data_IF_954236542642
#
_entry.id   IF_954236542642
#
_cell.length_a   1.000
_cell.length_b   1.000
_cell.length_c   1.000
_cell.angle_alpha   90.00
_cell.angle_beta   90.00
_cell.angle_gamma   90.00
#
_symmetry.space_group_name_H-M   'P 1'
#
loop_
_entity.id
_entity.type
_entity.pdbx_description
1 polymer ?
#
# COMPACT_ATOMS: atom_id res chain seq x y z
N UNK A 1 30.69 19.00 -20.18
CA UNK A 1 29.80 18.09 -18.82
C UNK A 1 30.35 16.36 -18.49
N UNK A 2 30.42 16.50 -17.66
CA UNK A 2 31.43 15.11 -16.85
C UNK A 2 29.87 14.38 -17.24
N UNK A 3 30.39 13.01 -18.29
CA UNK A 3 29.21 11.89 -18.19
C UNK A 3 29.86 10.88 -16.49
N UNK A 4 28.64 10.93 -15.55
CA UNK A 4 29.26 10.12 -14.48
C UNK A 4 28.49 8.40 -14.52
N UNK A 5 28.89 8.28 -15.71
CA UNK A 5 28.28 6.77 -15.64
C UNK A 5 27.15 5.97 -15.22
N UNK A 6 26.29 6.87 -15.13
CA UNK A 6 24.85 6.50 -14.78
C UNK A 6 24.53 6.44 -16.17
N UNK A 7 23.49 5.17 -16.08
CA UNK A 7 22.88 4.50 -17.23
C UNK A 7 21.38 4.98 -17.28
N UNK A 8 21.18 5.55 -18.18
CA UNK A 8 19.85 6.48 -18.38
C UNK A 8 18.81 5.57 -18.31
N UNK A 9 19.27 4.40 -18.01
CA UNK A 9 18.12 3.02 -18.54
C UNK A 9 18.33 2.06 -16.91
N UNK A 10 17.11 2.11 -16.26
CA UNK A 10 16.75 1.10 -15.19
C UNK A 10 16.23 -0.06 -15.72
N UNK A 11 16.49 -1.19 -15.17
CA UNK A 11 15.69 -2.41 -15.09
C UNK A 11 14.29 -2.11 -14.08
N UNK A 12 13.56 -1.55 -14.45
CA UNK A 12 12.41 -1.82 -13.26
C UNK A 12 12.03 -3.41 -12.46
N UNK A 13 11.73 -3.97 -13.20
CA UNK A 13 11.22 -5.27 -12.68
C UNK A 13 11.67 -6.38 -13.65
N UNK A 14 12.07 -7.24 -12.69
CA UNK A 14 12.17 -8.75 -13.42
C UNK A 14 12.27 -9.56 -12.03
N UNK A 15 10.97 -10.73 -12.56
CA UNK A 15 10.34 -11.74 -11.97
C UNK A 15 10.25 -13.05 -12.59
N UNK A 16 10.09 -14.18 -11.83
CA UNK A 16 9.28 -15.40 -12.43
C UNK A 16 8.40 -15.78 -11.48
N UNK A 17 7.45 -15.97 -12.51
CA UNK A 17 5.77 -16.64 -12.25
C UNK A 17 5.88 -17.66 -12.89
N UNK A 18 5.43 -18.89 -12.41
CA UNK A 18 4.92 -20.35 -13.03
C UNK A 18 4.03 -21.10 -12.21
N UNK A 19 2.82 -21.69 -12.89
CA UNK A 19 2.25 -22.36 -12.59
C UNK A 19 2.68 -23.76 -12.29
N UNK A 20 2.36 -24.20 -10.81
CA UNK A 20 2.95 -25.73 -10.68
C UNK A 20 1.81 -26.37 -10.34
N UNK A 21 1.69 -27.82 -10.81
CA UNK A 21 0.72 -29.13 -10.42
C UNK A 21 -0.61 -28.74 -11.82
N UNK A 22 -0.98 -27.53 -11.60
CA UNK A 22 -2.19 -27.50 -12.57
C UNK A 22 -1.84 -26.02 -13.10
N UNK A 23 -3.05 -25.32 -13.19
CA UNK A 23 -2.87 -23.60 -13.48
C UNK A 23 -3.88 -22.87 -12.54
N UNK A 24 -3.99 -23.57 -11.73
CA UNK A 24 -4.58 -23.19 -10.00
C UNK A 24 -3.53 -22.78 -9.36
N UNK A 25 -2.50 -23.24 -9.17
CA UNK A 25 -1.61 -22.73 -8.20
C UNK A 25 -0.25 -22.01 -9.20
N UNK A 26 -0.43 -20.72 -9.34
CA UNK A 26 0.74 -19.43 -9.58
C UNK A 26 2.03 -19.59 -8.38
N UNK A 27 2.84 -19.82 -8.52
CA UNK A 27 4.34 -19.06 -7.86
C UNK A 27 4.79 -18.34 -8.65
N UNK A 28 5.36 -17.03 -7.63
CA UNK A 28 6.51 -16.21 -8.00
C UNK A 28 7.22 -15.84 -7.11
N UNK A 29 8.25 -14.81 -7.57
CA UNK A 29 9.51 -14.65 -6.93
C UNK A 29 10.19 -14.02 -7.86
N UNK A 30 10.86 -13.06 -7.07
CA UNK A 30 12.31 -11.81 -7.96
C UNK A 30 12.82 -11.44 -6.77
N UNK A 31 13.72 -10.37 -7.33
CA UNK A 31 14.59 -9.45 -6.52
C UNK A 31 13.64 -8.01 -6.16
N UNK A 32 12.33 -8.30 -6.83
CA UNK A 32 11.21 -7.00 -6.74
C UNK A 32 10.13 -7.40 -7.30
N UNK A 33 9.38 -7.86 -5.90
CA UNK A 33 7.56 -7.89 -6.03
C UNK A 33 7.21 -6.87 -5.37
N UNK A 34 6.16 -6.66 -6.17
CA UNK A 34 5.34 -5.20 -5.22
C UNK A 34 4.17 -5.80 -4.82
N UNK A 35 3.50 -5.43 -3.97
CA UNK A 35 2.56 -6.56 -3.25
C UNK A 35 1.08 -6.04 -3.50
N UNK A 36 1.42 -4.64 -4.14
CA UNK A 36 -0.43 -4.44 -4.80
C UNK A 36 -0.24 -5.01 -5.82
N UNK A 37 0.73 -5.61 -6.24
CA UNK A 37 -0.05 -6.38 -7.88
C UNK A 37 -0.52 -7.85 -7.22
N UNK A 38 -0.47 -8.61 -6.15
CA UNK A 38 -1.08 -9.61 -5.94
C UNK A 38 -2.19 -9.34 -4.65
N UNK A 39 -2.09 -8.59 -3.59
CA UNK A 39 -3.01 -8.64 -2.87
C UNK A 39 -3.47 -6.93 -2.55
N UNK A 40 -4.68 -7.22 -2.20
CA UNK A 40 -5.84 -5.92 -2.15
C UNK A 40 -6.09 -4.91 -4.00
N UNK A 41 -6.33 -6.17 -4.61
CA UNK A 41 -6.64 -5.82 -5.66
C UNK A 41 -7.94 -5.20 -5.78
N UNK A 42 -8.47 -4.36 -7.01
CA UNK A 42 -9.92 -3.96 -7.04
C UNK A 42 -10.39 -3.65 -8.43
N UNK A 43 -11.40 -4.23 -9.28
CA UNK A 43 -11.49 -4.10 -10.76
C UNK A 43 -11.92 -2.34 -10.79
N UNK A 44 -11.84 -1.64 -9.70
CA UNK A 44 -12.67 -0.09 -10.14
C UNK A 44 -12.15 1.10 -9.46
N UNK A 45 -10.94 0.52 -8.52
CA UNK A 45 -10.34 1.65 -7.52
C UNK A 45 -8.90 0.60 -7.21
N UNK A 46 -7.91 0.22 -8.57
CA UNK A 46 -6.57 -0.54 -8.51
C UNK A 46 -5.62 0.51 -9.59
N UNK A 47 -6.21 0.77 -10.31
CA UNK A 47 -4.43 1.13 -11.41
C UNK A 47 -5.46 3.09 -11.71
N UNK A 48 -3.90 3.95 -11.44
CA UNK A 48 -3.81 4.92 -11.50
C UNK A 48 -3.44 5.68 -12.83
N UNK A 49 -3.60 4.98 -13.95
CA UNK A 49 -3.58 5.36 -15.22
C UNK A 49 -4.97 5.56 -15.89
N UNK A 50 -5.95 4.36 -15.22
CA UNK A 50 -7.29 4.63 -15.40
C UNK A 50 -8.67 4.63 -14.52
N UNK A 51 -8.45 4.53 -13.49
CA UNK A 51 -9.29 4.82 -11.90
C UNK A 51 -9.05 6.53 -11.17
N UNK A 52 -9.11 6.35 -10.04
CA UNK A 52 -8.48 6.89 -8.97
C UNK A 52 -6.90 7.62 -8.80
N UNK A 53 -6.59 8.82 -9.10
CA UNK A 53 -5.12 9.62 -8.85
C UNK A 53 -4.75 9.59 -7.35
N UNK A 54 -5.71 9.63 -6.31
CA UNK A 54 -5.17 9.44 -4.86
C UNK A 54 -5.16 8.18 -4.84
N UNK A 55 -3.61 7.65 -4.07
CA UNK A 55 -3.40 6.76 -3.70
C UNK A 55 -3.72 5.94 -2.72
N UNK A 56 -4.69 6.96 -1.96
CA UNK A 56 -5.20 6.65 -0.83
C UNK A 56 -6.52 5.82 -0.86
N UNK A 57 -6.98 5.88 -2.11
CA UNK A 57 -8.30 5.25 -3.21
C UNK A 57 -7.83 3.86 -4.09
N UNK A 58 -6.59 3.74 -4.12
CA UNK A 58 -6.09 2.70 -5.66
C UNK A 58 -5.92 1.58 -4.53
N UNK A 59 -5.09 1.71 -3.14
CA UNK A 59 -4.89 0.65 -2.03
C UNK A 59 -4.89 1.30 -0.44
N UNK A 60 -5.11 -0.23 0.50
CA UNK A 60 -5.49 -0.12 1.81
C UNK A 60 -3.77 0.00 1.87
N UNK A 61 -3.47 1.64 2.21
CA UNK A 61 -2.01 1.73 2.59
C UNK A 61 -2.01 1.39 4.03
N UNK A 62 -2.55 1.14 5.05
CA UNK A 62 -2.25 0.46 6.12
C UNK A 62 -1.70 -1.48 5.94
N UNK A 63 -2.10 -1.77 4.75
CA UNK A 63 -1.65 -3.57 4.57
C UNK A 63 -0.73 -3.41 4.18
N UNK A 64 -0.04 -2.45 3.37
CA UNK A 64 1.24 -2.38 2.64
C UNK A 64 2.41 -1.08 2.81
N UNK A 65 2.53 -0.64 3.72
CA UNK A 65 3.58 0.17 4.15
C UNK A 65 4.54 0.18 3.51
N UNK A 66 5.50 -1.18 3.53
CA UNK A 66 6.51 -1.41 2.66
C UNK A 66 6.17 -2.31 1.46
N UNK A 67 6.09 -1.62 0.33
CA UNK A 67 4.84 -2.46 -0.87
C UNK A 67 5.96 -3.18 -1.97
N UNK A 68 7.88 -3.06 -1.28
CA UNK A 68 8.15 -3.67 -2.71
C UNK A 68 9.43 -4.05 -1.75
N UNK A 69 10.38 -5.04 -2.30
CA UNK A 69 11.22 -6.10 -2.38
C UNK A 69 12.02 -7.05 -2.63
N UNK A 70 12.97 -7.71 -2.48
CA UNK A 70 12.99 -9.26 -3.19
C UNK A 70 11.88 -10.28 -2.13
N UNK A 71 11.35 -11.36 -2.49
CA UNK A 71 10.52 -11.34 -2.28
C UNK A 71 9.79 -12.98 -3.40
N UNK A 72 8.61 -13.16 -3.03
CA UNK A 72 8.22 -13.99 -3.50
C UNK A 72 6.76 -14.31 -2.87
N UNK A 73 6.11 -15.18 -3.58
CA UNK A 73 4.32 -15.37 -2.77
C UNK A 73 3.22 -17.06 -4.13
N UNK A 74 2.29 -17.16 -3.51
CA UNK A 74 1.48 -17.31 -4.56
C UNK A 74 0.08 -17.37 -4.27
N UNK A 75 -0.61 -17.52 -5.62
CA UNK A 75 -1.75 -17.50 -5.70
C UNK A 75 -2.59 -18.52 -6.41
N UNK A 76 -3.14 -19.33 -5.14
CA UNK A 76 -4.23 -20.22 -5.37
C UNK A 76 -5.68 -20.35 -5.37
N UNK A 77 -6.38 -20.55 -6.37
CA UNK A 77 -8.06 -20.35 -6.94
C UNK A 77 -8.52 -22.13 -6.76
N UNK A 78 -9.30 -22.09 -5.36
CA UNK A 78 -9.73 -23.18 -5.33
C UNK A 78 -10.76 -23.90 -6.30
N UNK A 79 -11.67 -22.60 -6.26
CA UNK A 79 -12.70 -22.73 -7.54
C UNK A 79 -13.25 -21.37 -7.84
N UNK A 80 -13.72 -20.83 -8.54
CA UNK A 80 -14.55 -19.57 -8.51
C UNK A 80 -15.36 -19.06 -7.19
N UNK A 81 -15.32 -19.35 -6.83
CA UNK A 81 -16.03 -18.88 -5.44
C UNK A 81 -14.43 -18.37 -4.27
N UNK A 82 -13.67 -19.29 -4.16
CA UNK A 82 -12.26 -18.90 -3.18
C UNK A 82 -11.18 -19.27 -3.75
N UNK A 83 -10.20 -18.33 -3.63
CA UNK A 83 -9.04 -18.22 -3.69
C UNK A 83 -7.91 -17.53 -2.68
N UNK A 84 -6.78 -18.24 -2.30
CA UNK A 84 -6.18 -17.96 -1.53
C UNK A 84 -4.46 -17.13 -2.48
N UNK A 85 -4.40 -16.09 -1.33
CA UNK A 85 -3.09 -15.37 -1.68
C UNK A 85 -1.98 -15.33 -1.01
N UNK A 86 -1.05 -15.40 -0.79
CA UNK A 86 0.25 -14.42 0.32
C UNK A 86 1.38 -14.40 -0.29
N UNK A 87 2.30 -13.01 -0.01
CA UNK A 87 3.18 -12.74 -0.12
C UNK A 87 4.03 -12.34 0.91
N UNK A 88 5.43 -12.72 1.04
CA UNK A 88 6.07 -12.35 1.49
C UNK A 88 7.71 -11.20 0.66
N UNK A 89 7.81 -10.40 1.70
CA UNK A 89 8.68 -9.42 0.73
C UNK A 89 9.59 -8.70 1.93
N UNK A 90 10.87 -9.04 1.53
CA UNK A 90 11.90 -8.63 2.53
C UNK A 90 12.42 -7.04 1.72
N UNK A 91 12.25 -5.86 2.55
CA UNK A 91 12.67 -4.41 1.52
C UNK A 91 14.00 -4.43 1.56
N UNK A 92 15.08 -5.19 2.29
CA UNK A 92 16.24 -4.75 2.04
C UNK A 92 16.78 -5.86 1.36
N UNK A 93 16.36 -7.28 1.30
CA UNK A 93 16.52 -8.57 0.71
C UNK A 93 17.80 -8.89 -0.19
N UNK A 94 18.10 -8.00 -0.75
CA UNK A 94 18.82 -8.04 -2.38
C UNK A 94 19.76 -6.51 -2.65
N UNK A 95 20.15 -6.12 -1.68
CA UNK A 95 20.36 -4.73 -1.86
C UNK A 95 21.85 -4.96 -1.93
N UNK A 96 22.85 -4.52 -3.08
CA UNK A 96 23.80 -4.32 -3.10
C UNK A 96 25.10 -3.73 -3.21
N UNK A 97 24.78 -2.67 -2.45
CA UNK A 97 25.32 -1.70 -1.73
C UNK A 97 24.72 -1.50 -0.14
N UNK A 98 25.59 -1.45 1.07
CA UNK A 98 25.31 -0.86 2.26
C UNK A 98 26.21 0.23 2.49
N UNK A 99 25.80 1.88 2.90
CA UNK A 99 26.47 2.41 3.13
C UNK A 99 26.56 2.66 4.61
N UNK A 100 27.72 2.61 5.38
CA UNK A 100 28.30 2.46 6.86
C UNK A 100 27.42 4.54 7.37
N UNK A 101 26.83 5.27 6.64
CA UNK A 101 27.34 6.61 6.64
C UNK A 101 26.05 7.30 6.26
N UNK A 102 24.87 6.58 5.89
CA UNK A 102 23.66 7.60 5.59
C UNK A 102 22.78 6.44 5.60
N UNK A 103 21.48 6.70 6.24
CA UNK A 103 20.27 6.16 7.04
C UNK A 103 18.98 6.38 5.91
N UNK A 104 18.57 5.11 5.53
CA UNK A 104 17.42 4.86 5.03
C UNK A 104 16.11 6.01 4.56
N UNK A 105 15.36 6.02 3.63
CA UNK A 105 14.73 7.13 3.09
C UNK A 105 13.15 6.56 2.92
N UNK A 106 12.02 7.43 3.22
CA UNK A 106 10.24 6.96 3.28
C UNK A 106 9.90 6.34 2.18
N UNK A 107 10.81 6.17 1.03
CA UNK A 107 9.68 5.32 -0.40
C UNK A 107 11.15 4.66 -1.75
N UNK A 108 12.66 4.60 -0.70
CA UNK A 108 13.15 3.86 -1.33
C UNK A 108 14.93 3.84 -1.32
N UNK A 109 14.68 2.64 -0.25
CA UNK A 109 15.41 1.34 -0.27
C UNK A 109 17.02 1.81 -0.68
N UNK A 110 17.72 0.78 -0.24
CA UNK A 110 18.45 0.17 1.24
C UNK A 110 19.25 0.65 2.31
N UNK A 111 19.45 0.43 3.15
CA UNK A 111 20.61 0.60 3.99
C UNK A 111 20.73 -1.54 4.52
N UNK A 112 21.79 -2.04 3.73
CA UNK A 112 21.95 -3.28 4.03
C UNK A 112 22.73 -3.35 3.42
N UNK A 113 24.32 -4.25 3.55
CA UNK A 113 25.16 -5.11 2.61
C UNK A 113 24.31 -6.33 2.31
N UNK A 114 24.51 -7.71 1.19
CA UNK A 114 24.52 -8.66 1.11
C UNK A 114 23.70 -9.57 2.09
N UNK A 115 22.64 -9.87 2.40
CA UNK A 115 22.37 -10.64 3.13
C UNK A 115 21.69 -10.04 4.24
N UNK A 116 21.85 -8.86 4.15
CA UNK A 116 21.14 -7.31 5.76
C UNK A 116 19.79 -7.45 5.35
N UNK A 117 18.82 -8.32 4.98
CA UNK A 117 17.69 -8.09 4.81
C UNK A 117 16.94 -9.07 4.60
N UNK A 118 15.97 -10.13 5.13
CA UNK A 118 15.20 -11.33 4.95
C UNK A 118 14.54 -11.75 6.00
N UNK A 119 14.17 -13.17 5.87
CA UNK A 119 14.18 -14.50 6.95
C UNK A 119 14.54 -13.81 8.14
N UNK A 120 16.22 -13.42 7.95
CA UNK A 120 17.25 -13.73 9.23
C UNK A 120 17.41 -11.98 9.43
N UNK A 121 16.98 -11.01 9.48
CA UNK A 121 17.12 -9.58 9.68
C UNK A 121 16.44 -8.47 8.53
N UNK A 122 16.83 -7.21 9.08
CA UNK A 122 15.99 -6.34 8.23
C UNK A 122 14.22 -5.95 8.57
N UNK A 123 13.50 -5.31 7.28
CA UNK A 123 12.62 -5.01 7.49
C UNK A 123 11.69 -5.93 6.39
N UNK A 124 10.59 -6.77 6.88
CA UNK A 124 9.99 -7.49 6.08
C UNK A 124 8.83 -7.42 6.07
N UNK A 125 7.76 -7.65 4.84
CA UNK A 125 6.51 -7.75 5.29
C UNK A 125 5.78 -8.80 4.75
N UNK A 126 4.89 -9.86 5.51
CA UNK A 126 4.03 -10.89 4.89
C UNK A 126 2.82 -10.42 4.87
N UNK A 127 1.93 -10.89 3.91
CA UNK A 127 0.64 -10.41 3.75
C UNK A 127 0.24 -11.55 2.92
N UNK A 128 -1.10 -12.09 3.49
CA UNK A 128 -1.98 -12.83 3.20
C UNK A 128 -3.47 -12.32 2.49
N UNK A 129 -4.27 -13.01 1.74
CA UNK A 129 -5.79 -12.57 1.36
C UNK A 129 -6.23 -13.85 0.92
N UNK A 130 -7.61 -13.66 1.58
CA UNK A 130 -8.49 -14.71 1.50
C UNK A 130 -9.33 -14.36 0.04
N UNK A 131 -9.70 -14.56 -0.84
CA UNK A 131 -10.79 -13.72 -1.88
C UNK A 131 -12.27 -14.96 -1.86
N UNK A 132 -13.04 -14.22 -1.76
CA UNK A 132 -14.25 -14.88 -1.63
C UNK A 132 -15.39 -13.86 -2.87
N UNK A 133 -15.73 -14.96 -3.69
CA UNK A 133 -16.51 -14.08 -4.97
C UNK A 133 -18.19 -14.69 -4.58
N UNK A 134 -18.98 -14.20 -4.01
CA UNK A 134 -20.41 -14.68 -3.73
C UNK A 134 -20.89 -14.82 -5.27
N UNK A 135 -20.96 -14.26 -5.96
CA UNK A 135 -21.59 -14.18 -7.31
C UNK A 135 -20.07 -13.86 -7.96
N UNK A 136 -20.57 -13.93 -9.33
CA UNK A 136 -19.24 -13.51 -10.19
C UNK A 136 -19.28 -11.57 -10.75
N UNK A 137 -20.10 -10.96 -10.07
CA UNK A 137 -19.97 -9.51 -10.30
C UNK A 137 -19.77 -8.71 -8.90
N UNK A 138 -19.32 -9.52 -7.68
CA UNK A 138 -18.47 -9.10 -6.62
C UNK A 138 -17.83 -10.02 -5.73
N UNK A 139 -17.03 -9.44 -5.07
CA UNK A 139 -15.36 -9.85 -4.39
C UNK A 139 -15.72 -9.55 -3.05
N UNK A 140 -14.66 -10.07 -2.07
CA UNK A 140 -15.18 -9.81 -0.83
C UNK A 140 -13.42 -10.17 -0.01
N UNK A 141 -12.73 -9.46 0.10
CA UNK A 141 -11.13 -10.10 0.31
C UNK A 141 -11.32 -9.58 2.05
N UNK A 142 -10.34 -10.87 2.31
CA UNK A 142 -10.15 -11.29 3.93
C UNK A 142 -8.66 -10.38 3.75
N UNK A 143 -8.18 -9.87 4.78
CA UNK A 143 -6.59 -9.44 4.41
C UNK A 143 -6.08 -9.20 5.50
N UNK A 144 -4.68 -10.03 5.89
CA UNK A 144 -3.92 -9.96 7.36
C UNK A 144 -2.41 -9.26 6.74
N UNK A 145 -1.58 -8.64 7.38
CA UNK A 145 -0.54 -8.62 6.93
C UNK A 145 0.07 -8.16 8.49
N UNK A 146 1.20 -8.60 8.24
CA UNK A 146 2.13 -7.96 9.18
C UNK A 146 3.75 -7.56 8.70
N UNK A 147 4.05 -6.60 9.12
CA UNK A 147 5.36 -5.65 8.69
C UNK A 147 5.77 -5.74 9.83
N UNK A 148 7.76 -5.57 9.56
CA UNK A 148 8.34 -5.73 11.06
C UNK A 148 9.17 -4.50 10.18
N UNK A 149 10.00 -3.70 11.68
CA UNK A 149 10.42 -2.23 10.57
C UNK A 149 11.60 -2.33 11.46
N UNK A 150 13.02 -2.55 10.73
CA UNK A 150 13.98 -2.27 12.03
C UNK A 150 14.77 -1.39 11.82
N UNK A 151 14.84 -0.94 13.58
CA UNK A 151 15.56 0.82 13.71
C UNK A 151 14.65 1.42 13.69
N UNK A 152 12.77 1.60 13.08
CA UNK A 152 12.18 1.91 12.70
C UNK A 152 10.80 1.64 13.76
N UNK A 153 9.55 2.65 13.63
CA UNK A 153 8.25 2.85 14.14
C UNK A 153 7.94 3.46 13.21
N UNK A 154 6.54 3.08 12.53
CA UNK A 154 6.22 3.57 11.61
C UNK A 154 6.58 4.53 10.44
N UNK A 155 8.01 4.13 10.20
CA UNK A 155 8.77 4.82 9.26
C UNK A 155 10.07 5.91 10.09
N UNK A 156 9.49 6.18 11.47
CA UNK A 156 10.47 7.30 12.21
C UNK A 156 11.73 6.52 12.71
N UNK A 157 12.30 7.20 12.46
CA UNK A 157 13.77 6.36 12.78
C UNK A 157 14.36 6.41 14.25
N UNK A 158 14.40 5.74 14.97
CA UNK A 158 14.56 5.19 16.28
C UNK A 158 16.12 5.36 16.21
N UNK A 159 16.85 5.47 15.55
CA UNK A 159 18.41 6.07 15.79
C UNK A 159 18.39 7.23 16.39
N UNK A 160 17.58 8.14 15.89
CA UNK A 160 17.81 9.67 16.85
C UNK A 160 17.68 9.51 18.20
N UNK A 161 16.91 8.79 18.69
CA UNK A 161 16.38 8.31 20.18
C UNK A 161 17.35 7.79 20.66
N UNK A 162 18.71 7.43 20.06
CA UNK A 162 19.50 5.93 20.43
C UNK A 162 19.18 4.72 20.46
N UNK A 163 17.83 4.75 19.91
CA UNK A 163 17.13 3.31 20.22
C UNK A 163 17.27 2.79 19.00
N UNK A 164 18.56 2.49 17.86
CA UNK A 164 18.37 2.13 16.73
C UNK A 164 18.28 0.62 16.32
N UNK A 165 18.43 0.06 17.47
CA UNK A 165 18.73 -1.48 17.38
C UNK A 165 16.80 -1.72 17.87
N UNK A 166 16.36 -1.22 18.53
CA UNK A 166 14.70 -1.62 18.06
C UNK A 166 13.96 -1.87 17.17
N UNK A 167 12.69 -2.20 16.94
CA UNK A 167 11.84 -2.32 15.80
C UNK A 167 10.48 -2.18 16.16
N UNK A 168 10.12 -1.67 14.87
CA UNK A 168 8.73 -1.12 14.85
C UNK A 168 8.09 -2.93 14.80
N UNK A 169 6.46 -3.22 14.95
CA UNK A 169 5.87 -4.11 14.28
C UNK A 169 4.75 -4.16 14.14
N UNK A 170 4.03 -4.20 13.40
CA UNK A 170 2.52 -3.74 12.82
C UNK A 170 2.02 -5.00 12.53
N UNK A 171 0.83 -5.14 13.09
CA UNK A 171 -0.28 -6.36 12.27
C UNK A 171 -1.25 -5.19 12.25
N UNK A 172 -1.91 -5.86 10.75
CA UNK A 172 -3.06 -5.38 10.28
C UNK A 172 -4.09 -6.50 9.81
N UNK A 173 -5.07 -5.66 9.90
CA UNK A 173 -6.51 -6.37 9.58
C UNK A 173 -7.20 -5.81 7.99
N UNK A 174 -7.54 -6.50 6.82
CA UNK A 174 -7.83 -5.39 6.05
C UNK A 174 -9.38 -6.24 5.38
N UNK A 175 -10.50 -5.62 4.86
CA UNK A 175 -11.16 -5.92 3.87
C UNK A 175 -11.66 -5.17 2.79
N UNK A 176 -11.50 -5.55 1.94
CA UNK A 176 -11.57 -4.93 0.59
C UNK A 176 -12.61 -5.73 -0.11
N UNK A 177 -14.01 -4.93 -0.38
CA UNK A 177 -15.11 -5.31 -0.92
C UNK A 177 -15.59 -4.64 -2.62
N UNK A 178 -15.74 -5.21 -3.70
CA UNK A 178 -16.54 -4.22 -4.69
C UNK A 178 -17.92 -5.58 -5.34
N UNK A 179 -18.35 -4.51 -5.65
CA UNK A 179 -19.97 -5.19 -6.45
C UNK A 179 -19.53 -4.07 -7.79
N UNK A 180 -20.22 -4.98 -9.01
CA UNK A 180 -20.61 -4.32 -10.04
C UNK A 180 -22.04 -4.68 -9.93
N UNK A 181 -23.21 -3.62 -9.56
CA UNK A 181 -24.30 -4.19 -9.27
C UNK A 181 -24.92 -4.17 -10.56
N UNK A 182 -24.83 -3.85 -11.77
CA UNK A 182 -25.05 -3.52 -13.09
C UNK A 182 -24.11 -3.35 -14.04
N UNK A 183 -23.97 -3.72 -15.19
CA UNK A 183 -22.57 -2.96 -16.05
C UNK A 183 -22.19 -1.55 -15.93
N UNK A 184 -23.17 -1.15 -15.81
CA UNK A 184 -23.31 0.56 -15.84
C UNK A 184 -23.03 0.83 -14.24
N UNK A 185 -23.04 0.12 -13.04
CA UNK A 185 -22.73 0.63 -12.16
C UNK A 185 -22.17 0.07 -10.71
N UNK A 186 -20.64 0.24 -10.91
CA UNK A 186 -20.42 -0.38 -9.73
C UNK A 186 -19.95 0.43 -8.15
N UNK A 187 -19.98 0.03 -6.95
CA UNK A 187 -19.53 -0.11 -5.76
C UNK A 187 -18.54 -0.41 -5.20
N UNK A 188 -17.59 -0.24 -4.37
CA UNK A 188 -16.38 -0.75 -3.65
C UNK A 188 -16.20 -0.09 -2.36
N UNK A 189 -15.30 -0.51 -1.56
CA UNK A 189 -14.85 -0.06 -0.11
C UNK A 189 -13.71 -0.81 0.50
N UNK A 190 -12.92 -0.28 1.49
CA UNK A 190 -11.93 -1.09 1.85
C UNK A 190 -12.13 -0.26 3.04
N UNK A 191 -11.72 -1.49 4.30
CA UNK A 191 -11.47 -0.93 5.82
C UNK A 191 -10.24 -1.30 6.35
N UNK A 192 -9.18 -1.05 7.23
CA UNK A 192 -8.17 -1.33 7.68
C UNK A 192 -8.03 -1.11 9.36
N UNK A 193 -7.36 -1.72 9.81
CA UNK A 193 -7.15 -1.40 11.02
C UNK A 193 -5.72 -2.15 11.35
N UNK A 194 -5.05 -1.55 12.58
CA UNK A 194 -3.84 -1.77 12.65
C UNK A 194 -3.19 -2.15 14.04
N UNK A 195 -2.48 -2.63 14.80
CA UNK A 195 -1.80 -2.41 15.81
C UNK A 195 -0.21 -2.51 15.66
N UNK A 196 0.04 -1.40 16.03
CA UNK A 196 1.55 -0.92 16.10
C UNK A 196 2.78 -1.44 17.32
N UNK A 197 2.84 -2.23 17.86
CA UNK A 197 3.89 -2.56 19.00
C UNK A 197 5.44 -1.81 18.48
N UNK A 198 6.31 -1.78 19.69
CA UNK A 198 8.01 -1.60 19.80
C UNK A 198 8.53 -2.45 20.49
N UNK A 199 9.14 -3.11 19.66
CA UNK A 199 10.15 -4.38 20.03
C UNK A 199 11.58 -3.72 20.92
N UNK A 200 11.92 -3.94 21.97
CA UNK A 200 13.05 -3.36 22.72
C UNK A 200 14.51 -4.12 22.47
N UNK A 201 15.00 -4.29 22.30
CA UNK A 201 16.53 -4.85 22.55
C UNK A 201 16.78 -4.43 24.19
N UNK A 202 18.14 -5.66 24.63
CA UNK A 202 17.55 -5.59 26.30
C UNK A 202 18.56 -4.23 26.74
N UNK A 203 19.65 -3.80 25.78
CA UNK A 203 20.03 -2.15 26.00
C UNK A 203 19.43 -1.44 25.51
N UNK A 204 18.19 -1.43 25.32
CA UNK A 204 17.47 -0.43 24.47
C UNK A 204 17.47 1.21 25.37
N UNK A 205 17.87 2.13 25.13
CA UNK A 205 17.52 3.44 25.89
C UNK A 205 16.18 3.80 26.31
N UNK A 206 15.01 3.36 25.55
CA UNK A 206 14.16 3.22 26.31
C UNK A 206 12.99 2.33 27.28
N UNK A 207 14.03 1.29 27.26
CA UNK A 207 13.81 0.30 28.89
C UNK A 207 13.35 1.55 29.52
N UNK A 208 12.49 1.28 30.63
CA UNK A 208 11.87 1.69 31.43
C UNK A 208 10.73 3.04 31.35
N UNK A 209 10.72 3.26 29.84
CA UNK A 209 9.73 4.27 29.27
C UNK A 209 8.31 3.33 29.00
N UNK A 210 7.10 3.60 29.85
CA UNK A 210 5.96 3.24 28.99
C UNK A 210 5.93 3.47 27.43
N UNK A 211 5.18 2.24 26.79
CA UNK A 211 5.04 2.76 25.58
C UNK A 211 3.58 1.38 25.55
N UNK A 212 2.74 2.56 25.02
CA UNK A 212 1.12 1.93 24.53
C UNK A 212 0.98 1.95 23.10
N UNK A 213 0.80 0.41 22.71
CA UNK A 213 0.65 0.08 21.57
C UNK A 213 -0.20 1.02 20.21
N UNK A 214 0.40 1.45 19.46
CA UNK A 214 -0.45 2.14 18.45
C UNK A 214 -1.42 1.23 17.61
N UNK A 215 -2.66 1.79 17.79
CA UNK A 215 -3.75 1.69 16.54
C UNK A 215 -3.98 2.59 16.30
N UNK A 216 -4.28 2.46 14.62
CA UNK A 216 -4.28 3.08 13.51
C UNK A 216 -5.56 2.32 12.93
N UNK A 217 -6.35 3.56 12.06
CA UNK A 217 -7.14 2.92 10.85
C UNK A 217 -7.75 3.69 9.73
N UNK A 218 -8.08 2.76 8.56
CA UNK A 218 -8.22 3.70 7.76
C UNK A 218 -9.57 3.21 6.49
N UNK A 219 -10.07 3.43 6.13
CA UNK A 219 -11.61 2.97 5.60
C UNK A 219 -11.65 4.36 4.12
N UNK A 220 -11.86 3.71 3.06
CA UNK A 220 -12.93 4.11 1.57
C UNK A 220 -14.32 3.46 1.67
N UNK A 221 -14.98 4.31 0.65
CA UNK A 221 -16.09 4.23 -0.24
C UNK A 221 -16.19 4.73 -1.71
N UNK A 222 -16.62 4.08 -2.69
CA UNK A 222 -16.62 4.82 -4.12
C UNK A 222 -17.97 4.61 -4.68
N UNK A 223 -17.71 4.76 -5.49
CA UNK A 223 -18.73 4.80 -6.88
C UNK A 223 -18.04 4.46 -8.03
N UNK A 224 -18.35 4.40 -8.82
CA UNK A 224 -17.69 3.80 -10.53
C UNK A 224 -18.88 3.59 -11.66
N UNK A 225 -19.01 4.39 -12.61
CA UNK A 225 -19.97 4.73 -13.61
C UNK A 225 -19.00 4.07 -14.88
N UNK A 226 -18.57 2.82 -15.02
CA UNK A 226 -18.05 2.31 -16.12
C UNK A 226 -19.19 2.53 -18.06
N UNK A 227 -18.61 2.89 -18.45
CA UNK A 227 -19.07 3.13 -19.74
C UNK A 227 -20.16 4.37 -20.04
N UNK A 228 -19.75 5.08 -18.72
CA UNK A 228 -21.03 6.32 -18.71
C UNK A 228 -20.60 7.20 -19.95
N UNK A 229 -21.31 7.92 -20.86
CA UNK A 229 -21.90 8.87 -21.77
C UNK A 229 -21.00 7.93 -22.94
N UNK A 230 -20.28 7.14 -22.98
CA UNK A 230 -19.77 6.06 -24.03
C UNK A 230 -18.96 4.80 -23.56
N UNK A 231 -18.94 4.32 -24.67
CA UNK A 231 -17.42 2.96 -24.53
C UNK A 231 -16.47 3.46 -24.00
N UNK A 232 -15.68 3.18 -23.16
CA UNK A 232 -14.44 2.89 -22.54
C UNK A 232 -14.37 4.37 -21.65
N UNK A 233 -15.26 5.20 -21.65
CA UNK A 233 -15.61 6.32 -20.79
C UNK A 233 -15.45 5.94 -19.17
N UNK A 234 -15.34 6.75 -18.16
CA UNK A 234 -16.03 6.11 -16.95
C UNK A 234 -16.06 7.81 -16.00
N UNK A 235 -16.84 7.33 -15.08
CA UNK A 235 -17.00 8.26 -14.18
C UNK A 235 -17.08 7.44 -12.72
N UNK A 236 -15.93 8.45 -11.54
CA UNK A 236 -15.90 7.53 -10.44
C UNK A 236 -15.82 8.93 -9.30
N UNK A 237 -16.27 9.02 -7.98
CA UNK A 237 -16.45 9.37 -7.05
C UNK A 237 -15.82 8.82 -5.72
N UNK A 238 -14.94 8.61 -4.80
CA UNK A 238 -14.65 8.26 -3.68
C UNK A 238 -14.30 9.47 -2.54
N UNK A 239 -15.31 8.79 -1.15
CA UNK A 239 -14.60 9.65 0.31
C UNK A 239 -14.29 8.48 0.80
N UNK A 240 -13.05 9.07 2.05
CA UNK A 240 -12.61 8.07 2.86
C UNK A 240 -11.34 8.90 3.48
N UNK A 241 -10.97 7.85 4.49
CA UNK A 241 -10.33 8.65 5.57
C UNK A 241 -8.86 7.54 5.51
N UNK A 242 -7.83 8.24 5.16
CA UNK A 242 -6.29 8.26 5.36
C UNK A 242 -5.96 7.65 6.53
N UNK A 243 -4.66 7.08 6.68
CA UNK A 243 -4.26 6.75 8.28
C UNK A 243 -4.41 7.43 9.31
N UNK A 244 -5.41 7.34 10.35
CA UNK A 244 -5.46 7.66 11.44
C UNK A 244 -4.90 7.28 12.38
N UNK A 245 -4.26 7.60 13.12
CA UNK A 245 -3.65 6.38 14.79
C UNK A 245 -4.85 7.42 15.39
N UNK A 246 -5.56 6.44 16.00
CA UNK A 246 -6.72 6.40 17.22
C UNK A 246 -5.70 6.43 18.88
N UNK A 247 -4.83 5.87 19.09
CA UNK A 247 -4.49 5.66 20.54
C UNK A 247 -2.87 5.06 19.99
N UNK A 248 -2.16 5.35 21.33
CA UNK A 248 -0.45 5.23 21.66
C UNK A 248 -0.38 6.15 22.33
N UNK A 249 1.25 6.05 22.88
CA UNK A 249 2.02 6.63 23.55
C UNK A 249 3.58 5.86 23.92
N UNK A 250 4.50 7.07 24.47
CA UNK A 250 5.67 6.68 24.45
C UNK A 250 6.38 7.78 25.70
N UNK A 251 6.77 7.56 26.93
CA UNK A 251 6.63 8.09 28.07
C UNK A 251 5.58 9.05 28.12
N UNK A 252 4.48 8.45 28.42
CA UNK A 252 3.33 9.51 28.44
C UNK A 252 3.13 10.61 27.64
N UNK A 253 3.65 10.83 26.50
CA UNK A 253 3.66 11.56 24.74
C UNK A 253 2.36 10.92 24.16
N UNK A 254 1.63 11.17 24.00
CA UNK A 254 0.02 11.12 23.25
C UNK A 254 0.89 11.15 21.50
N UNK A 255 0.05 9.71 20.93
CA UNK A 255 0.57 10.00 19.50
C UNK A 255 -0.77 10.69 18.94
N UNK A 256 -1.80 10.09 18.87
CA UNK A 256 -3.48 10.86 18.64
C UNK A 256 -3.36 11.69 17.92
N UNK A 257 -3.30 12.45 16.91
CA UNK A 257 -3.38 13.63 16.09
C UNK A 257 -4.50 14.51 16.28
N UNK A 258 -4.37 16.27 16.28
CA UNK A 258 -5.62 16.84 16.70
C UNK A 258 -7.06 16.93 15.68
N UNK A 259 -6.87 16.42 14.81
CA UNK A 259 -7.66 16.04 13.73
C UNK A 259 -8.40 14.95 13.13
N UNK A 260 -8.81 14.54 11.90
CA UNK A 260 -9.10 13.55 11.21
C UNK A 260 -9.12 14.30 9.76
N UNK A 261 -8.34 13.17 8.73
CA UNK A 261 -7.66 13.57 7.67
C UNK A 261 -9.17 13.03 6.74
N UNK A 262 -9.62 13.41 5.90
CA UNK A 262 -10.45 12.83 5.13
C UNK A 262 -10.17 13.37 3.59
N UNK A 263 -10.33 12.49 2.67
CA UNK A 263 -10.38 13.08 1.15
C UNK A 263 -11.43 12.52 0.43
N UNK A 264 -11.75 12.87 -0.37
CA UNK A 264 -12.85 13.58 -1.45
C UNK A 264 -12.04 13.32 -3.13
N UNK A 265 -12.74 12.07 -3.77
CA UNK A 265 -12.03 12.39 -5.47
C UNK A 265 -13.23 12.36 -6.58
N UNK A 266 -13.08 12.68 -7.35
CA UNK A 266 -14.19 12.65 -8.24
C UNK A 266 -13.35 12.72 -9.76
N UNK A 267 -13.47 11.65 -10.86
CA UNK A 267 -12.97 11.50 -11.94
C UNK A 267 -14.03 11.66 -13.16
N UNK A 268 -13.68 12.26 -14.40
CA UNK A 268 -13.88 11.59 -15.81
C UNK A 268 -13.32 11.48 -16.51
N UNK A 269 -13.13 10.11 -17.12
CA UNK A 269 -12.36 9.66 -18.32
C UNK A 269 -13.14 10.01 -19.41
N UNK A 270 -12.25 10.04 -20.40
CA UNK A 270 -12.94 10.60 -21.84
C UNK A 270 -12.12 9.53 -22.46
N UNK A 271 -13.08 8.48 -22.89
CA UNK A 271 -11.70 7.79 -24.55
C UNK A 271 -12.18 8.13 -25.47
N UNK A 272 -10.56 9.10 -25.39
CA UNK A 272 -10.51 10.05 -27.56
C UNK A 272 -10.81 8.89 -28.25
N UNK A 273 -9.96 8.09 -28.52
CA UNK A 273 -9.60 6.99 -29.06
C UNK A 273 -9.05 6.08 -28.61
N UNK A 274 -8.87 4.70 -29.23
CA UNK A 274 -8.54 3.63 -28.67
C UNK A 274 -6.93 3.70 -27.99
N UNK A 275 -6.21 4.99 -28.15
CA UNK A 275 -4.77 5.34 -27.63
C UNK A 275 -4.80 6.32 -26.78
N UNK A 276 -5.83 7.04 -27.44
CA UNK A 276 -5.53 8.30 -26.45
C UNK A 276 -6.63 8.43 -25.02
N UNK A 277 -6.57 8.84 -24.09
CA UNK A 277 -7.68 8.96 -22.88
C UNK A 277 -7.12 10.64 -22.36
N UNK A 278 -8.15 11.33 -21.89
CA UNK A 278 -7.59 12.01 -21.04
C UNK A 278 -9.06 12.26 -19.64
N UNK A 279 -8.77 12.14 -18.47
CA UNK A 279 -9.15 12.60 -17.29
C UNK A 279 -9.03 13.59 -16.31
N UNK A 280 -10.03 15.02 -16.47
CA UNK A 280 -10.34 15.35 -15.30
C UNK A 280 -10.65 14.80 -14.29
N UNK A 281 -9.35 15.05 -13.04
CA UNK A 281 -10.04 14.47 -11.68
C UNK A 281 -9.86 15.86 -10.69
N UNK A 282 -10.74 15.78 -9.62
CA UNK A 282 -10.62 16.81 -8.78
C UNK A 282 -10.83 15.77 -7.26
N UNK A 283 -9.79 16.77 -6.45
CA UNK A 283 -9.59 16.36 -5.25
C UNK A 283 -9.97 17.26 -4.26
N UNK A 284 -10.46 17.27 -2.62
CA UNK A 284 -10.45 18.17 -1.69
C UNK A 284 -9.99 17.38 -0.79
N UNK A 285 -8.81 17.68 0.18
CA UNK A 285 -9.00 16.99 1.84
C UNK A 285 -8.90 18.10 2.51
N UNK A 286 -9.85 17.00 3.70
CA UNK A 286 -9.85 18.07 4.76
C UNK A 286 -9.09 17.54 6.19
N UNK A 287 -8.92 18.14 6.92
CA UNK A 287 -8.07 18.22 7.93
C UNK A 287 -6.75 17.61 7.41
N UNK A 288 -6.09 18.47 6.30
CA UNK A 288 -4.70 17.55 5.82
C UNK A 288 -3.96 17.43 7.23
N UNK A 289 -2.93 16.24 6.94
CA UNK A 289 -2.27 16.05 7.94
C UNK A 289 -2.89 15.19 9.17
N UNK A 290 -4.09 15.14 9.40
CA UNK A 290 -4.95 14.99 10.59
C UNK A 290 -5.06 15.97 11.56
N UNK A 291 -4.77 17.04 10.98
CA UNK A 291 -4.34 18.65 11.90
C UNK A 291 -5.93 19.49 12.01
N UNK A 292 -6.64 19.39 13.18
CA UNK A 292 -8.09 19.96 13.13
C UNK A 292 -8.85 21.24 12.65
N UNK A 293 -7.65 21.65 12.50
CA UNK A 293 -7.71 23.38 12.32
C UNK A 293 -7.12 23.87 10.73
N UNK A 294 -6.17 22.35 10.25
CA UNK A 294 -6.19 23.02 9.10
C UNK A 294 -7.37 23.32 7.87
N UNK A 295 -6.92 24.29 7.03
CA UNK A 295 -7.70 24.77 5.74
C UNK A 295 -7.75 23.52 4.93
N UNK A 296 -9.23 23.62 4.67
CA UNK A 296 -9.64 22.33 3.27
C UNK A 296 -8.28 22.64 2.14
N UNK A 297 -7.76 21.55 1.55
CA UNK A 297 -6.81 21.71 0.00
C UNK A 297 -8.02 21.14 -1.57
N UNK A 298 -7.69 21.88 -2.33
CA UNK A 298 -8.87 21.56 -3.55
C UNK A 298 -7.48 21.22 -4.58
N UNK A 299 -7.33 20.23 -5.02
CA UNK A 299 -6.67 19.79 -5.95
C UNK A 299 -7.60 19.46 -7.50
N UNK A 300 -6.80 20.15 -9.06
CA UNK A 300 -7.35 19.67 -9.87
C UNK A 300 -6.48 19.54 -10.70
N UNK A 301 -6.37 18.02 -11.29
CA UNK A 301 -5.31 17.14 -12.25
C UNK A 301 -6.06 17.17 -13.35
N UNK A 302 -5.77 17.19 -14.80
CA UNK A 302 -5.60 16.63 -15.80
C UNK A 302 -4.50 15.50 -15.73
N UNK A 303 -5.70 13.74 -16.09
CA UNK A 303 -4.14 12.95 -16.67
C UNK A 303 -4.57 12.80 -18.04
N UNK A 304 -3.75 12.76 -18.98
CA UNK A 304 -3.32 12.06 -20.13
C UNK A 304 -2.90 11.04 -20.07
N UNK A 305 -3.38 10.05 -21.14
CA UNK A 305 -2.79 8.08 -21.10
C UNK A 305 -2.74 7.93 -22.67
N UNK A 306 -1.60 7.75 -22.97
CA UNK A 306 -1.04 7.35 -24.29
C UNK A 306 -0.86 5.90 -24.06
N UNK A 307 -1.28 5.10 -25.03
CA UNK A 307 -1.18 3.59 -25.28
C UNK A 307 -0.74 3.19 -26.62
N UNK A 308 0.41 2.30 -26.98
CA UNK A 308 1.35 2.14 -28.22
C UNK A 308 1.60 0.49 -28.13
#
# INVERSE_FOLDING_TARGET
VATNGSALVSFDKIRYSTSLFSDKLRVFFGPRIDLFEYIDTNSFANNAEVDFSNGGFINNRLLTPSFLGAGGGFDYQFNDFLALRAVYVAANGGAASGNPNVNFNPQGVPYGAFGAGGLFGGSTTIAAELEINPIKTASIKLQYSRFIEQGQLLGTNLAALGAGGDSGSTDVFGVNAEWAIVPGIAIFGRYGTASTSLNRTPNSPLNGLSFNSISSSTWQAGLTLPNLLGTGNAFGIAYGQPIRVNSGSLAGFGFTPSGTEQNIEAFFRFQLNDRLSITPDFQYIIQAANISNNAGISIGTLRAVFNF
#
